data_IF_921636870294
#
_entry.id   IF_921636870294
#
_cell.length_a   1.000
_cell.length_b   1.000
_cell.length_c   1.000
_cell.angle_alpha   90.00
_cell.angle_beta   90.00
_cell.angle_gamma   90.00
#
_symmetry.space_group_name_H-M   'P 1'
#
loop_
_entity.id
_entity.type
_entity.pdbx_description
1 polymer ?
#
# COMPACT_ATOMS: atom_id res chain seq x y z
N UNK A 1 -10.16 -0.76 -14.57
CA UNK A 1 -9.32 -1.25 -14.30
C UNK A 1 -8.90 0.44 -12.97
N UNK A 2 -8.20 -0.85 -12.31
CA UNK A 2 -7.35 0.76 -11.47
C UNK A 2 -6.40 0.13 -11.49
N UNK A 3 -5.64 1.35 -11.29
CA UNK A 3 -3.94 1.41 -10.94
C UNK A 3 -4.01 1.78 -9.40
N UNK A 4 -2.95 0.78 -8.48
CA UNK A 4 -3.15 1.02 -6.84
C UNK A 4 -1.49 1.04 -6.68
N UNK A 5 -0.99 2.29 -6.25
CA UNK A 5 -0.03 2.60 -5.81
C UNK A 5 0.25 3.21 -4.07
N UNK A 6 0.85 2.67 -3.26
CA UNK A 6 1.44 2.63 -2.30
C UNK A 6 2.54 2.70 -1.92
N UNK A 7 3.23 3.39 -0.56
CA UNK A 7 4.37 3.88 0.04
C UNK A 7 4.44 4.08 1.04
N UNK A 8 5.16 3.73 1.93
CA UNK A 8 5.43 3.69 3.24
C UNK A 8 6.70 4.68 4.08
N UNK A 9 6.69 5.68 4.86
CA UNK A 9 7.66 6.56 5.29
C UNK A 9 7.71 6.11 7.01
N UNK A 10 8.92 5.71 7.21
CA UNK A 10 9.01 5.39 8.97
C UNK A 10 10.00 6.51 9.30
N UNK A 11 10.11 7.21 10.43
CA UNK A 11 10.82 7.57 11.12
C UNK A 11 11.14 7.23 12.00
N UNK A 12 13.08 7.06 12.12
CA UNK A 12 13.26 5.66 13.32
C UNK A 12 13.31 6.06 14.70
N UNK A 13 13.28 7.70 14.55
CA UNK A 13 14.01 8.03 16.06
C UNK A 13 12.50 8.49 16.87
N UNK A 14 10.87 8.64 16.23
CA UNK A 14 10.24 8.43 17.05
C UNK A 14 9.45 7.22 16.95
N UNK A 15 9.52 6.25 16.48
CA UNK A 15 8.74 4.78 15.84
C UNK A 15 7.65 5.33 14.97
N UNK A 16 7.26 6.54 14.59
CA UNK A 16 6.06 7.09 13.78
C UNK A 16 6.16 6.19 12.85
N UNK A 17 5.16 5.94 11.89
CA UNK A 17 5.05 5.17 10.41
C UNK A 17 3.98 5.52 9.63
N UNK A 18 3.49 6.29 8.70
CA UNK A 18 3.03 6.80 8.19
C UNK A 18 3.05 6.23 6.69
N UNK A 19 1.57 6.28 5.87
CA UNK A 19 1.54 5.67 4.44
C UNK A 19 0.78 6.50 3.53
N UNK A 20 0.83 6.60 1.91
CA UNK A 20 0.41 7.27 0.99
C UNK A 20 -0.35 6.30 0.42
N UNK A 21 -1.33 6.10 -0.22
CA UNK A 21 -2.59 5.08 -1.27
C UNK A 21 -2.59 6.27 -2.38
N UNK A 22 -1.99 5.84 -3.84
CA UNK A 22 -2.52 6.58 -4.91
C UNK A 22 -3.37 5.52 -5.63
N UNK A 23 -4.72 5.60 -5.92
CA UNK A 23 -5.81 5.01 -6.94
C UNK A 23 -5.52 5.85 -7.84
N UNK A 24 -5.74 5.13 -9.64
CA UNK A 24 -6.23 5.93 -10.43
C UNK A 24 -7.35 4.90 -11.33
N UNK A 25 -8.04 5.78 -11.55
CA UNK A 25 -8.99 5.06 -12.59
C UNK A 25 -9.40 6.32 -13.44
N UNK A 26 -9.74 5.79 -14.79
CA UNK A 26 -10.55 6.50 -15.54
C UNK A 26 -9.93 8.24 -15.48
N UNK A 27 -8.63 8.57 -15.21
CA UNK A 27 -7.70 9.84 -15.43
C UNK A 27 -7.95 10.57 -14.09
N UNK A 28 -8.99 9.96 -12.82
CA UNK A 28 -9.40 10.43 -11.62
C UNK A 28 -8.11 10.14 -10.57
N UNK A 29 -7.90 10.61 -9.90
CA UNK A 29 -6.97 10.29 -8.95
C UNK A 29 -7.43 10.62 -7.40
N UNK A 30 -7.29 9.55 -6.34
CA UNK A 30 -7.86 9.72 -5.35
C UNK A 30 -7.08 9.52 -4.47
N UNK A 31 -6.56 10.62 -3.68
CA UNK A 31 -5.00 10.45 -2.93
C UNK A 31 -5.47 10.09 -1.44
N UNK A 32 -4.71 9.57 -0.46
CA UNK A 32 -5.00 9.17 0.66
C UNK A 32 -3.82 8.91 1.54
N UNK A 33 -4.13 9.54 2.54
CA UNK A 33 -3.04 9.15 3.64
C UNK A 33 -3.11 8.83 4.93
N UNK A 34 -2.12 7.54 5.28
CA UNK A 34 -2.91 7.14 6.83
C UNK A 34 -1.09 7.33 7.77
N UNK A 35 -2.08 7.45 8.71
CA UNK A 35 -0.83 6.69 9.86
C UNK A 35 -0.84 5.43 10.34
N UNK A 36 0.34 4.56 10.05
CA UNK A 36 0.46 3.42 10.56
C UNK A 36 0.61 2.94 12.27
N UNK A 37 0.62 1.99 12.21
CA UNK A 37 0.50 1.28 13.49
C UNK A 37 1.95 0.63 13.54
N UNK A 38 2.33 0.39 12.20
CA UNK A 38 3.69 -0.08 12.47
C UNK A 38 4.89 0.73 12.80
N UNK A 39 5.99 -0.09 13.10
CA UNK A 39 7.29 0.77 14.10
C UNK A 39 8.46 0.52 13.43
N UNK A 40 8.41 -0.64 12.04
CA UNK A 40 9.33 -0.59 11.05
C UNK A 40 9.08 -0.26 9.99
N UNK A 41 9.74 0.03 9.08
CA UNK A 41 9.72 -0.11 7.36
C UNK A 41 9.30 -1.15 6.58
N UNK A 42 9.50 -2.64 6.83
CA UNK A 42 9.08 -4.10 6.39
C UNK A 42 7.61 -3.67 7.02
N UNK A 43 7.11 -3.30 7.95
CA UNK A 43 6.10 -3.75 8.72
C UNK A 43 5.09 -2.53 8.06
N UNK A 44 5.69 -1.40 7.89
CA UNK A 44 4.76 -0.21 7.51
C UNK A 44 4.59 -0.48 5.57
N UNK A 45 5.72 -1.36 4.73
CA UNK A 45 5.05 -1.65 4.09
C UNK A 45 3.84 -2.44 3.61
N UNK A 46 3.57 -3.91 4.29
CA UNK A 46 2.54 -4.74 4.24
C UNK A 46 1.94 -3.84 4.72
N UNK A 47 1.62 -3.30 5.98
CA UNK A 47 0.42 -2.36 6.61
C UNK A 47 -0.54 -1.45 5.51
N UNK A 48 0.38 -0.43 4.63
CA UNK A 48 -0.03 0.58 3.57
C UNK A 48 -0.30 -0.30 2.45
N UNK A 49 0.31 -1.01 2.05
CA UNK A 49 -0.72 -2.16 0.96
C UNK A 49 -1.82 -3.08 1.21
N UNK A 50 -1.67 -3.18 2.31
CA UNK A 50 -3.09 -3.95 2.26
C UNK A 50 -4.41 -2.82 2.99
N UNK A 51 -4.07 -2.23 3.37
CA UNK A 51 -4.99 -0.74 3.70
C UNK A 51 -5.33 -0.13 2.05
N UNK A 52 -3.59 -0.01 1.48
CA UNK A 52 -4.41 0.45 -0.03
C UNK A 52 -5.20 -0.70 -0.68
N UNK A 53 -5.32 -1.71 -0.47
CA UNK A 53 -6.72 -2.54 -1.27
C UNK A 53 -7.64 -2.54 -0.45
N UNK A 54 -7.73 -2.51 0.72
CA UNK A 54 -8.97 -2.09 1.47
C UNK A 54 -9.77 -0.79 1.13
N UNK A 55 -9.10 0.77 1.24
CA UNK A 55 -9.81 1.40 0.38
C UNK A 55 -9.87 1.39 -1.11
N UNK A 56 -9.31 0.90 -1.67
CA UNK A 56 -9.76 0.27 -3.59
C UNK A 56 -11.24 -0.32 -2.76
N UNK A 57 -11.48 -1.47 -2.25
CA UNK A 57 -12.31 -2.05 -1.89
C UNK A 57 -13.82 -1.25 -1.70
N UNK A 58 -13.47 -0.40 -1.08
CA UNK A 58 -14.74 0.54 -0.04
C UNK A 58 -14.71 1.27 -1.77
N UNK A 59 -14.06 1.98 -2.08
CA UNK A 59 -14.62 2.62 -3.94
C UNK A 59 -15.31 1.53 -4.70
N UNK A 60 -14.85 0.60 -5.23
CA UNK A 60 -15.33 -0.21 -5.85
C UNK A 60 -16.52 -0.94 -5.81
N UNK A 61 -16.70 -1.25 -4.47
CA UNK A 61 -17.84 -1.68 -3.73
C UNK A 61 -17.98 -3.00 -3.96
N UNK A 62 -19.19 -3.45 -4.71
CA UNK A 62 -19.77 -4.35 -5.06
C UNK A 62 -19.05 -5.15 -6.32
N UNK A 63 -18.34 -4.11 -7.33
CA UNK A 63 -17.81 -4.57 -8.23
C UNK A 63 -16.45 -4.76 -8.15
N UNK A 64 -15.64 -5.50 -7.25
CA UNK A 64 -14.22 -5.93 -6.90
C UNK A 64 -14.35 -7.42 -7.14
N UNK A 65 -15.32 -8.29 -7.50
CA UNK A 65 -15.04 -9.77 -8.32
C UNK A 65 -15.24 -9.16 -9.95
N UNK A 66 -15.33 -8.61 -10.56
CA UNK A 66 -15.58 -7.74 -11.75
C UNK A 66 -13.80 -7.22 -11.73
N UNK A 67 -13.33 -6.55 -11.18
CA UNK A 67 -12.10 -5.41 -11.18
C UNK A 67 -10.77 -6.46 -11.44
N UNK A 68 -10.45 -5.71 -12.32
CA UNK A 68 -8.37 -5.83 -12.43
C UNK A 68 -8.02 -4.43 -11.57
N UNK A 69 -6.88 -5.06 -10.71
CA UNK A 69 -6.36 -3.69 -10.02
C UNK A 69 -4.91 -4.35 -10.36
N UNK A 70 -4.21 -3.43 -11.11
CA UNK A 70 -2.49 -3.21 -11.28
C UNK A 70 -2.17 -2.48 -9.68
N UNK A 71 -1.39 -2.93 -9.27
CA UNK A 71 -0.34 -2.85 -8.23
C UNK A 71 0.55 -2.47 -8.09
N UNK A 72 0.87 -1.42 -7.52
CA UNK A 72 2.78 -0.68 -8.00
C UNK A 72 2.95 -0.40 -6.36
N UNK A 73 4.31 -0.74 -6.28
CA UNK A 73 5.22 -0.84 -4.42
C UNK A 73 6.39 -0.51 -5.62
N UNK A 74 7.55 0.39 -4.87
CA UNK A 74 9.28 0.22 -4.78
C UNK A 74 9.03 -0.71 -3.68
N UNK A 75 8.51 -1.11 -2.62
CA UNK A 75 8.92 -2.03 -1.93
C UNK A 75 9.46 -3.96 -2.72
N UNK A 76 10.39 -3.77 -2.68
CA UNK A 76 10.72 -5.43 -3.00
C UNK A 76 10.49 -6.82 -2.20
N UNK A 77 10.32 -6.14 -0.90
CA UNK A 77 9.75 -6.95 0.08
C UNK A 77 8.70 -7.61 -0.07
N UNK A 78 7.49 -6.80 -0.47
CA UNK A 78 6.02 -6.41 -0.50
C UNK A 78 6.12 -7.75 -2.02
N UNK A 79 6.75 -6.78 -3.13
CA UNK A 79 6.25 -7.64 -4.08
C UNK A 79 6.84 -9.18 -4.02
N UNK A 80 8.18 -9.53 -3.50
CA UNK A 80 8.84 -10.81 -3.07
C UNK A 80 7.61 -11.57 -2.58
N UNK A 81 7.09 -11.10 -1.64
CA UNK A 81 6.36 -11.97 -0.75
C UNK A 81 5.03 -12.29 -1.25
N UNK A 82 4.43 -11.47 -1.75
CA UNK A 82 3.04 -11.57 -3.04
C UNK A 82 3.32 -13.07 -4.01
N UNK A 83 4.68 -12.36 -4.58
CA UNK A 83 4.77 -13.51 -5.59
C UNK A 83 5.09 -15.15 -4.85
N UNK A 84 5.84 -15.15 -3.93
CA UNK A 84 6.06 -16.24 -3.35
C UNK A 84 5.02 -16.64 -2.17
N UNK A 85 4.07 -15.95 -2.32
CA UNK A 85 2.79 -16.23 -1.00
C UNK A 85 3.97 -16.39 0.06
N UNK A 86 4.88 -15.93 0.76
CA UNK A 86 5.51 -16.00 2.01
C UNK A 86 6.53 -15.29 2.32
N UNK A 87 6.65 -15.07 3.31
CA UNK A 87 7.99 -13.96 4.44
C UNK A 87 8.14 -14.64 5.23
N UNK A 88 9.58 -15.13 5.71
CA UNK A 88 10.41 -15.47 6.58
C UNK A 88 9.64 -14.76 8.00
N UNK A 89 9.65 -13.38 8.69
CA UNK A 89 9.22 -13.07 9.85
C UNK A 89 7.83 -12.08 9.19
N UNK A 90 6.84 -12.09 8.10
CA UNK A 90 6.31 -11.57 8.16
C UNK A 90 5.03 -12.12 7.14
N UNK A 91 4.94 -13.50 7.39
CA UNK A 91 3.42 -14.42 6.99
C UNK A 91 2.26 -13.93 7.49
N UNK A 92 1.99 -13.16 8.37
CA UNK A 92 0.97 -12.95 8.62
C UNK A 92 0.06 -11.56 8.42
N UNK A 93 1.56 -10.55 7.83
CA UNK A 93 1.11 -9.64 6.97
C UNK A 93 0.91 -10.17 5.38
N UNK A 94 1.53 -11.04 4.83
CA UNK A 94 1.33 -11.55 3.59
C UNK A 94 0.08 -12.46 3.38
N UNK A 95 -0.58 -12.77 3.93
CA UNK A 95 -1.95 -13.41 4.72
C UNK A 95 -2.83 -12.43 4.57
N UNK A 96 -2.69 -11.32 5.79
CA UNK A 96 -3.66 -10.59 5.78
C UNK A 96 -3.75 -9.69 4.44
N UNK A 97 -2.72 -9.23 3.57
CA UNK A 97 -2.64 -8.65 2.32
C UNK A 97 -3.19 -9.59 1.59
N UNK A 98 -3.04 -10.67 1.38
CA UNK A 98 -3.46 -11.73 0.34
C UNK A 98 -4.71 -11.78 0.43
N UNK A 99 -5.35 -11.48 1.58
CA UNK A 99 -6.65 -11.85 2.04
C UNK A 99 -7.77 -10.26 1.44
N UNK A 100 -6.59 -9.43 1.60
CA UNK A 100 -7.16 -8.31 1.01
C UNK A 100 -7.43 -7.51 -0.73
N UNK A 101 -6.89 -8.92 -0.99
CA UNK A 101 -6.84 -8.92 -2.57
C UNK A 101 -7.99 -10.04 -2.96
N UNK A 102 -7.90 -11.34 -2.61
CA UNK A 102 -8.92 -11.79 -2.77
C UNK A 102 -10.11 -11.35 -3.25
N UNK A 103 -10.70 -10.24 -2.72
CA UNK A 103 -12.49 -9.96 -3.34
C UNK A 103 -12.12 -9.18 -4.99
N UNK A 104 -11.09 -8.85 -5.20
CA UNK A 104 -10.86 -8.59 -6.82
C UNK A 104 -10.63 -9.75 -8.01
N UNK A 105 -10.93 -9.42 -8.93
CA UNK A 105 -11.14 -10.48 -10.11
C UNK A 105 -9.38 -10.94 -10.29
N UNK A 106 -8.60 -9.94 -10.62
CA UNK A 106 -6.93 -10.27 -10.77
C UNK A 106 -6.60 -8.85 -10.24
N UNK A 107 -5.34 -9.25 -9.66
CA UNK A 107 -4.29 -8.56 -8.68
C UNK A 107 -2.73 -8.67 -9.84
N UNK A 108 -2.34 -7.90 -10.43
CA UNK A 108 -1.06 -7.56 -11.05
C UNK A 108 -0.47 -7.18 -10.08
N UNK A 109 0.74 -7.80 -9.31
CA UNK A 109 1.56 -6.84 -8.51
C UNK A 109 3.05 -6.69 -9.72
N UNK A 110 3.30 -5.27 -9.40
CA UNK A 110 4.51 -4.66 -10.13
C UNK A 110 5.71 -4.05 -9.18
N UNK A 111 6.47 -4.59 -9.33
CA UNK A 111 7.84 -3.47 -8.55
C UNK A 111 7.99 -2.45 -9.50
N UNK A 112 8.16 -1.07 -9.00
CA UNK A 112 8.36 -0.39 -9.75
C UNK A 112 9.87 0.83 -9.17
N UNK A 113 10.56 1.14 -9.71
CA UNK A 113 11.62 2.13 -9.50
C UNK A 113 10.49 3.61 -8.96
N UNK A 114 10.99 3.50 -7.11
CA UNK A 114 10.52 5.08 -6.21
C UNK A 114 10.24 6.15 -7.61
N UNK A 115 11.19 6.43 -8.32
CA UNK A 115 10.71 7.83 -9.48
C UNK A 115 9.24 7.18 -9.81
N UNK A 116 8.87 6.13 -9.90
CA UNK A 116 7.71 5.61 -10.77
C UNK A 116 6.56 5.70 -9.56
N UNK A 117 6.99 5.98 -8.22
CA UNK A 117 5.79 5.69 -7.06
C UNK A 117 5.89 6.95 -6.48
N UNK A 118 6.32 8.39 -6.88
CA UNK A 118 6.18 9.33 -6.52
C UNK A 118 5.25 10.21 -5.99
N UNK A 119 4.28 9.65 -6.25
CA UNK A 119 2.56 10.13 -6.23
C UNK A 119 2.48 9.77 -4.93
N UNK A 120 2.79 7.72 -3.97
CA UNK A 120 2.49 7.50 -3.77
C UNK A 120 3.90 7.96 -2.53
N UNK A 121 4.79 7.94 -2.81
CA UNK A 121 6.18 8.68 -1.74
C UNK A 121 5.78 9.93 -1.11
N UNK A 122 5.52 10.82 -2.22
CA UNK A 122 5.10 12.42 -1.51
C UNK A 122 4.01 12.34 -0.45
N UNK A 123 2.84 11.28 -0.55
CA UNK A 123 1.89 11.43 0.38
C UNK A 123 2.46 10.76 1.29
N UNK A 124 3.07 9.63 1.62
CA UNK A 124 3.72 9.09 2.71
C UNK A 124 4.40 9.89 3.73
N UNK A 125 5.56 10.78 2.81
CA UNK A 125 5.69 11.70 3.91
C UNK A 125 5.11 12.77 4.37
N UNK A 126 4.15 13.49 3.39
CA UNK A 126 3.38 14.21 3.92
C UNK A 126 2.48 13.98 5.31
N UNK A 127 1.99 12.12 4.97
CA UNK A 127 1.54 12.06 6.28
C UNK A 127 2.72 11.72 7.38
N UNK A 128 3.20 11.97 7.41
CA UNK A 128 4.95 11.32 8.52
C UNK A 128 4.92 12.51 9.18
N UNK A 129 5.30 13.45 8.27
CA UNK A 129 5.61 14.87 8.95
C UNK A 129 4.38 15.44 9.59
N UNK A 130 2.67 15.46 9.24
CA UNK A 130 1.81 15.66 9.84
C UNK A 130 1.43 14.74 11.10
N UNK A 131 2.04 13.79 11.32
CA UNK A 131 2.07 12.98 12.65
C UNK A 131 2.73 13.53 13.20
N UNK A 132 4.48 13.82 13.11
CA UNK A 132 4.81 14.36 13.85
C UNK A 132 4.62 15.71 14.78
N UNK A 133 4.57 16.42 13.75
CA UNK A 133 3.66 17.77 14.18
C UNK A 133 2.42 17.68 15.61
N UNK A 134 1.41 16.47 15.03
CA UNK A 134 0.77 16.59 16.08
C UNK A 134 1.29 15.59 17.36
N UNK A 135 2.29 15.52 17.59
CA UNK A 135 3.05 15.15 18.85
C UNK A 135 2.87 15.80 20.09
#
# INVERSE_FOLDING_TARGET
MFSLYTDAATQPQSGLSAGGILIVHDHEQTQLKHVLTATNNHAAEFEIARLGFLELAKLVGADCATTTVLFYTDSQIVNDSLSKHYAKHYQSAVDALLAAQAPFQLVLTQWVPEKQNQGAHTLANQALHSAEDAK
#
